data_IF_841638474710
#
_entry.id   IF_841638474710
#
_cell.length_a   1.000
_cell.length_b   1.000
_cell.length_c   1.000
_cell.angle_alpha   90.00
_cell.angle_beta   90.00
_cell.angle_gamma   90.00
#
_symmetry.space_group_name_H-M   'P 1'
#
loop_
_entity.id
_entity.type
_entity.pdbx_description
1 polymer ?
#
# COMPACT_ATOMS: atom_id res chain seq x y z
N UNK A 1 24.16 2.00 14.33
CA UNK A 1 22.87 0.88 14.66
C UNK A 1 21.53 1.56 14.68
N UNK A 2 21.86 2.88 14.23
CA UNK A 2 20.54 3.60 14.65
C UNK A 2 19.44 3.94 13.22
N UNK A 3 20.61 4.13 12.26
CA UNK A 3 19.88 4.71 10.33
C UNK A 3 18.80 3.35 9.82
N UNK A 4 19.41 1.90 10.10
CA UNK A 4 18.31 1.02 9.21
C UNK A 4 17.06 1.07 10.22
N UNK A 5 17.09 1.07 11.46
CA UNK A 5 16.13 0.95 11.82
C UNK A 5 15.23 1.66 11.63
N UNK A 6 15.68 3.55 11.92
CA UNK A 6 14.81 4.58 11.29
C UNK A 6 14.03 4.50 10.16
N UNK A 7 14.92 3.96 9.07
CA UNK A 7 14.68 3.59 7.63
C UNK A 7 13.64 2.84 7.64
N UNK A 8 13.35 1.78 8.36
CA UNK A 8 12.54 0.44 8.74
C UNK A 8 11.36 0.95 9.36
N UNK A 9 11.17 1.82 9.93
CA UNK A 9 10.09 2.60 10.66
C UNK A 9 9.02 3.68 9.63
N UNK A 10 9.82 4.14 9.13
CA UNK A 10 9.75 4.95 8.26
C UNK A 10 8.61 4.14 7.27
N UNK A 11 9.71 3.08 6.55
CA UNK A 11 8.54 2.06 5.57
C UNK A 11 7.65 1.56 6.53
N UNK A 12 7.59 1.16 7.23
CA UNK A 12 6.50 0.62 8.09
C UNK A 12 5.45 1.23 8.39
N UNK A 13 5.70 3.08 8.34
CA UNK A 13 4.61 3.91 8.54
C UNK A 13 4.17 3.89 6.95
N UNK A 14 5.00 4.11 5.94
CA UNK A 14 4.32 4.09 4.87
C UNK A 14 3.33 3.02 4.25
N UNK A 15 3.90 2.22 4.96
CA UNK A 15 2.88 0.62 4.60
C UNK A 15 1.36 0.86 5.06
N UNK A 16 1.63 1.45 6.61
CA UNK A 16 0.40 1.43 7.24
C UNK A 16 -0.64 2.89 6.69
N UNK A 17 -0.23 3.71 6.27
CA UNK A 17 -0.97 4.80 5.39
C UNK A 17 -1.45 4.15 4.09
N UNK A 18 -0.59 3.27 3.15
CA UNK A 18 -1.37 2.53 1.48
C UNK A 18 -2.08 1.47 2.17
N UNK A 19 -1.73 1.04 3.17
CA UNK A 19 -3.70 0.24 3.47
C UNK A 19 -4.39 0.85 3.50
N UNK A 20 -4.53 1.80 4.57
CA UNK A 20 -5.58 2.53 5.13
C UNK A 20 -6.40 3.26 3.92
N UNK A 21 -5.57 3.64 3.05
CA UNK A 21 -5.92 4.32 1.75
C UNK A 21 -6.16 3.39 0.73
N UNK A 22 -6.03 2.42 0.58
CA UNK A 22 -6.11 1.09 -0.03
C UNK A 22 -7.97 0.89 0.66
N UNK A 23 -8.30 0.53 1.74
CA UNK A 23 -9.11 -0.17 2.78
C UNK A 23 -10.40 1.18 2.56
N UNK A 24 -10.23 2.61 2.73
CA UNK A 24 -10.75 3.39 1.74
C UNK A 24 -11.63 3.24 1.01
N UNK A 25 -10.88 3.22 -0.27
CA UNK A 25 -10.95 3.36 -1.28
C UNK A 25 -12.07 1.55 -2.18
N UNK A 26 -11.63 0.71 -1.28
CA UNK A 26 -12.61 -0.64 -0.93
C UNK A 26 -13.69 -0.17 -0.80
N UNK A 27 -13.89 0.18 0.43
CA UNK A 27 -15.12 0.67 0.58
C UNK A 27 -15.79 1.93 -0.01
N UNK A 28 -15.49 2.98 -0.98
CA UNK A 28 -16.07 3.59 -1.56
C UNK A 28 -16.32 3.17 -2.87
N UNK A 29 -15.30 2.23 -3.54
CA UNK A 29 -15.67 1.89 -5.20
C UNK A 29 -16.94 1.40 -4.94
N UNK A 30 -17.39 0.36 -4.35
CA UNK A 30 -18.99 -0.29 -4.86
C UNK A 30 -19.94 1.12 -4.41
N UNK A 31 -19.91 2.19 -3.69
CA UNK A 31 -21.03 3.19 -3.74
C UNK A 31 -20.69 4.02 -4.96
N UNK A 32 -19.85 4.02 -5.62
CA UNK A 32 -19.08 5.11 -6.98
C UNK A 32 -20.56 4.04 -8.43
N UNK A 33 -21.17 4.95 -9.43
CA UNK A 33 -21.88 4.45 -10.28
C UNK A 33 -20.90 3.61 -11.20
N UNK A 34 -21.67 2.47 -11.68
CA UNK A 34 -20.53 1.83 -12.13
C UNK A 34 -20.07 1.72 -13.33
N UNK A 35 -21.13 3.13 -14.85
CA UNK A 35 -19.97 3.77 -15.40
C UNK A 35 -19.20 5.32 -15.19
N UNK A 36 -19.39 5.26 -14.24
CA UNK A 36 -18.28 6.74 -13.74
C UNK A 36 -16.67 6.83 -13.83
N UNK A 37 -16.08 7.92 -14.71
CA UNK A 37 -14.76 7.81 -14.47
C UNK A 37 -14.36 7.94 -13.30
N UNK A 38 -14.77 8.47 -12.27
CA UNK A 38 -14.70 8.39 -10.87
C UNK A 38 -14.51 6.66 -10.33
N UNK A 39 -15.57 6.04 -10.78
CA UNK A 39 -15.14 4.78 -10.20
C UNK A 39 -13.84 4.02 -11.05
N UNK A 40 -13.97 3.98 -12.80
CA UNK A 40 -13.03 3.61 -13.08
C UNK A 40 -11.37 3.96 -12.67
N UNK A 41 -11.29 5.60 -12.56
CA UNK A 41 -10.14 5.96 -11.74
C UNK A 41 -10.05 5.03 -9.95
N UNK A 42 -10.88 4.99 -9.43
CA UNK A 42 -10.93 4.90 -7.81
C UNK A 42 -10.26 3.21 -8.11
N UNK A 43 -10.71 1.96 -8.99
CA UNK A 43 -10.60 0.99 -8.89
C UNK A 43 -8.92 0.60 -9.90
N UNK A 44 -8.50 1.80 -10.73
CA UNK A 44 -7.25 1.85 -11.00
C UNK A 44 -6.07 2.33 -9.65
N UNK A 45 -6.07 3.15 -9.14
CA UNK A 45 -5.53 3.76 -8.01
C UNK A 45 -5.94 2.88 -7.02
N UNK A 46 -6.93 1.55 -6.47
CA UNK A 46 -6.89 0.53 -5.35
C UNK A 46 -5.94 -0.48 -6.36
N UNK A 47 -5.56 -0.63 -7.75
CA UNK A 47 -5.07 -1.29 -7.88
C UNK A 47 -3.26 -1.60 -7.98
N UNK A 48 -2.96 -0.23 -8.69
CA UNK A 48 -1.84 0.43 -8.21
C UNK A 48 -1.44 0.41 -6.74
N UNK A 49 -2.24 0.80 -5.80
CA UNK A 49 -1.93 0.37 -4.29
C UNK A 49 -1.81 -1.43 -3.87
N UNK A 50 -2.50 -1.98 -4.35
CA UNK A 50 -1.93 -3.42 -4.23
C UNK A 50 -0.60 -3.71 -4.56
N UNK A 51 -0.27 -3.18 -5.38
CA UNK A 51 0.89 -3.70 -6.52
C UNK A 51 2.35 -2.75 -5.20
N UNK A 52 1.73 -1.68 -5.14
CA UNK A 52 3.22 -0.86 -4.02
C UNK A 52 3.13 -2.21 -3.14
N UNK A 53 1.61 -2.52 -2.16
CA UNK A 53 2.14 -3.16 -1.44
C UNK A 53 2.58 -4.28 -1.12
N UNK A 54 2.23 -4.98 -2.30
CA UNK A 54 3.24 -6.15 -2.80
C UNK A 54 4.67 -6.39 -2.79
N UNK A 55 5.18 -5.33 -3.49
CA UNK A 55 6.60 -4.98 -3.67
C UNK A 55 7.40 -4.51 -2.39
N UNK A 56 6.37 -3.49 -1.52
CA UNK A 56 6.47 -3.30 -0.54
C UNK A 56 6.81 -4.59 0.88
N UNK A 57 5.73 -5.47 0.76
CA UNK A 57 5.54 -7.00 1.42
C UNK A 57 7.09 -7.85 1.29
N UNK A 58 7.36 -7.93 -0.33
CA UNK A 58 8.48 -8.39 -0.88
C UNK A 58 10.00 -7.89 -0.30
N UNK A 59 10.00 -6.19 -0.30
CA UNK A 59 11.30 -5.77 0.42
C UNK A 59 11.45 -5.91 1.64
N UNK A 60 10.13 -5.95 2.51
CA UNK A 60 10.07 -6.15 4.11
C UNK A 60 11.01 -7.75 4.15
N UNK A 61 10.34 -8.71 3.54
CA UNK A 61 10.53 -10.41 3.71
C UNK A 61 12.30 -10.03 3.21
N UNK A 62 12.99 -9.45 2.33
CA UNK A 62 13.67 -9.75 1.64
C UNK A 62 15.04 -8.95 2.84
N UNK A 63 14.89 -7.42 3.88
CA UNK A 63 15.44 -7.13 4.78
C UNK A 63 15.40 -8.14 6.05
N UNK A 64 14.05 -8.85 6.27
CA UNK A 64 14.22 -9.67 7.80
C UNK A 64 15.23 -10.74 7.12
N UNK A 65 15.22 -11.27 6.31
CA UNK A 65 16.31 -12.76 5.70
C UNK A 65 17.40 -12.02 5.83
N UNK A 66 18.15 -10.40 5.55
CA UNK A 66 19.54 -9.70 5.97
C UNK A 66 19.86 -9.82 7.04
N UNK A 67 18.96 -9.99 8.11
CA UNK A 67 19.12 -9.78 9.32
C UNK A 67 19.26 -10.82 10.43
N UNK A 68 19.28 -12.24 9.87
CA UNK A 68 19.12 -13.55 10.43
C UNK A 68 20.49 -13.83 10.11
#
# INVERSE_FOLDING_TARGET
>A
MSEHREKLADLDRQIAEAIAKREDLIQRIPSLPPDSAEKAEAVCHRDALNEVLVSLRRYQRALNNVQQ
#
